data_IF_506674374716
#
_entry.id   IF_506674374716
#
_cell.length_a   1.000
_cell.length_b   1.000
_cell.length_c   1.000
_cell.angle_alpha   90.00
_cell.angle_beta   90.00
_cell.angle_gamma   90.00
#
_symmetry.space_group_name_H-M   'P 1'
#
loop_
_entity.id
_entity.type
_entity.pdbx_description
1 polymer ?
#
# COMPACT_ATOMS: atom_id res chain seq x y z
N UNK A 1 25.04 3.66 -18.26
CA UNK A 1 24.79 3.06 -17.14
C UNK A 1 24.11 3.94 -15.99
N UNK A 2 22.55 4.85 -15.80
CA UNK A 2 22.08 5.43 -14.92
C UNK A 2 21.66 5.10 -13.86
N UNK A 3 21.50 3.37 -13.89
CA UNK A 3 21.23 3.26 -12.69
C UNK A 3 21.58 3.01 -11.01
N UNK A 4 23.16 3.02 -11.23
CA UNK A 4 23.92 3.25 -10.12
C UNK A 4 23.60 3.89 -9.39
N UNK A 5 23.53 5.25 -9.96
CA UNK A 5 23.52 6.55 -9.09
C UNK A 5 21.89 6.48 -8.25
N UNK A 6 21.07 6.25 -8.98
CA UNK A 6 19.68 6.61 -8.54
C UNK A 6 19.58 5.40 -7.24
N UNK A 7 20.65 4.42 -7.30
CA UNK A 7 20.36 3.74 -5.96
C UNK A 7 21.53 4.47 -5.12
N UNK A 8 22.27 5.16 -5.09
CA UNK A 8 22.98 5.40 -3.96
C UNK A 8 22.44 6.92 -3.84
N UNK A 9 21.54 7.65 -4.23
CA UNK A 9 21.06 8.75 -3.65
C UNK A 9 19.88 8.41 -2.39
N UNK A 10 19.83 9.23 -1.76
CA UNK A 10 18.57 9.49 -1.03
C UNK A 10 17.32 9.21 -1.88
N UNK A 11 16.07 8.17 -1.51
CA UNK A 11 15.24 7.69 -2.35
C UNK A 11 14.02 9.26 -3.09
N UNK A 12 14.26 9.37 -3.79
CA UNK A 12 13.40 11.02 -4.57
C UNK A 12 12.19 11.12 -4.84
N UNK A 13 12.05 12.23 -4.65
CA UNK A 13 10.61 12.56 -4.39
C UNK A 13 9.65 12.23 -6.12
N UNK A 14 10.49 12.70 -7.05
CA UNK A 14 10.14 12.21 -8.25
C UNK A 14 10.98 11.64 -8.87
N UNK A 15 10.87 10.83 -10.15
CA UNK A 15 12.14 10.34 -11.17
C UNK A 15 11.71 10.47 -12.68
N UNK A 16 12.39 10.73 -13.32
CA UNK A 16 11.87 11.14 -14.80
C UNK A 16 12.84 10.20 -15.86
N UNK A 17 12.23 9.75 -16.48
CA UNK A 17 12.70 8.28 -17.83
C UNK A 17 12.30 8.77 -18.76
N UNK A 18 13.55 9.08 -19.89
CA UNK A 18 13.18 9.69 -21.23
C UNK A 18 14.22 8.32 -21.96
N UNK A 19 13.06 8.17 -23.18
CA UNK A 19 13.34 7.04 -24.35
C UNK A 19 12.39 6.20 -24.68
N UNK A 20 13.16 5.57 -25.36
CA UNK A 20 11.65 4.76 -26.34
C UNK A 20 11.99 3.09 -26.47
N UNK A 21 13.14 2.81 -25.05
CA UNK A 21 13.60 1.12 -24.84
C UNK A 21 12.72 1.45 -23.50
N UNK A 22 11.00 0.31 -23.65
CA UNK A 22 10.37 -0.34 -22.94
C UNK A 22 10.80 -1.02 -21.47
N UNK A 23 11.95 -2.08 -22.30
CA UNK A 23 12.63 -3.15 -21.24
C UNK A 23 13.61 -2.44 -20.27
N UNK A 24 14.09 -1.34 -20.68
CA UNK A 24 15.45 -0.50 -20.18
C UNK A 24 14.29 0.11 -18.91
N UNK A 25 13.38 0.73 -19.45
CA UNK A 25 12.56 1.59 -18.44
C UNK A 25 11.63 0.88 -17.45
N UNK A 26 11.34 -0.39 -17.66
CA UNK A 26 10.95 -1.37 -16.96
C UNK A 26 11.82 -1.73 -15.85
N UNK A 27 12.89 -2.07 -16.03
CA UNK A 27 14.00 -2.29 -15.08
C UNK A 27 14.68 -1.16 -14.44
N UNK A 28 14.52 -0.14 -14.82
CA UNK A 28 14.64 1.00 -13.82
C UNK A 28 13.53 1.15 -13.03
N UNK A 29 12.30 0.78 -13.42
CA UNK A 29 11.21 1.02 -12.36
C UNK A 29 11.06 -0.20 -11.13
N UNK A 30 11.22 -1.14 -11.91
CA UNK A 30 11.43 -2.23 -11.01
C UNK A 30 12.17 -2.42 -10.09
N UNK A 31 13.94 -1.52 -10.24
CA UNK A 31 14.95 -1.67 -9.08
C UNK A 31 15.07 -0.09 -8.77
N UNK A 32 13.89 0.75 -8.62
CA UNK A 32 14.18 2.04 -8.16
C UNK A 32 12.76 2.58 -7.44
N UNK A 33 12.92 3.32 -6.00
CA UNK A 33 11.81 3.61 -5.54
C UNK A 33 11.82 4.98 -5.67
N UNK A 34 10.92 5.74 -5.91
CA UNK A 34 10.55 7.45 -6.10
C UNK A 34 9.07 7.24 -5.23
N UNK A 35 8.83 8.82 -5.24
CA UNK A 35 7.55 8.95 -5.16
C UNK A 35 6.76 8.91 -6.13
N UNK A 36 7.33 9.69 -7.64
CA UNK A 36 6.30 9.67 -8.50
C UNK A 36 7.61 9.09 -9.82
N UNK A 37 6.83 8.79 -10.97
CA UNK A 37 7.43 8.51 -12.09
C UNK A 37 6.92 9.73 -13.30
N UNK A 38 7.69 10.13 -14.34
CA UNK A 38 6.88 10.83 -14.88
C UNK A 38 7.75 10.13 -16.50
N UNK A 39 7.00 9.18 -17.32
CA UNK A 39 7.88 8.79 -18.81
C UNK A 39 7.70 10.00 -19.74
N UNK A 40 8.86 10.18 -20.44
CA UNK A 40 9.04 10.97 -21.44
C UNK A 40 8.40 12.36 -21.50
N UNK A 41 8.57 13.37 -20.19
CA UNK A 41 8.07 14.20 -19.86
C UNK A 41 8.41 14.30 -18.45
N UNK A 42 8.15 16.20 -17.54
CA UNK A 42 8.50 16.53 -16.41
C UNK A 42 6.90 16.78 -15.69
N UNK A 43 7.10 16.62 -14.53
CA UNK A 43 6.02 17.35 -13.68
C UNK A 43 4.92 16.82 -14.19
N UNK A 44 4.31 16.47 -14.68
CA UNK A 44 2.74 15.48 -15.17
C UNK A 44 2.42 14.61 -13.84
N UNK A 45 3.03 13.66 -13.50
CA UNK A 45 2.48 12.77 -11.76
C UNK A 45 2.32 14.03 -11.40
N UNK A 46 2.53 14.79 -10.90
CA UNK A 46 2.13 16.25 -9.89
C UNK A 46 0.99 16.65 -10.32
N UNK A 47 0.92 16.82 -11.34
CA UNK A 47 -0.61 17.16 -11.70
C UNK A 47 -1.67 16.70 -12.09
N UNK A 48 -1.75 15.11 -11.57
CA UNK A 48 -2.66 13.89 -11.56
C UNK A 48 -3.56 14.05 -10.14
N UNK A 49 -4.64 14.87 -10.36
CA UNK A 49 -5.51 14.70 -9.04
C UNK A 49 -5.72 13.17 -8.62
N UNK A 50 -5.68 12.24 -9.32
CA UNK A 50 -6.23 10.83 -8.92
C UNK A 50 -4.90 10.38 -8.94
N UNK A 51 -4.06 10.79 -9.06
CA UNK A 51 -2.27 9.72 -8.71
C UNK A 51 -1.95 9.76 -7.40
N UNK A 52 -1.56 8.82 -6.02
CA UNK A 52 -1.26 9.52 -5.27
C UNK A 52 0.05 10.39 -5.18
N UNK A 53 0.25 11.22 -5.01
CA UNK A 53 1.48 12.56 -4.90
C UNK A 53 2.15 12.29 -3.67
N UNK A 54 3.40 12.14 -3.18
CA UNK A 54 3.94 12.03 -1.85
C UNK A 54 5.35 11.25 -1.64
N UNK A 55 6.23 11.38 -0.93
CA UNK A 55 7.50 11.04 -0.62
C UNK A 55 7.63 9.87 -0.46
N UNK A 56 8.92 8.95 -0.14
CA UNK A 56 9.05 7.90 0.33
C UNK A 56 10.24 8.14 0.79
N UNK A 57 10.10 8.01 2.27
CA UNK A 57 11.90 7.97 3.03
C UNK A 57 11.91 9.30 3.60
N UNK A 58 13.41 9.38 3.04
CA UNK A 58 13.92 11.10 3.37
C UNK A 58 12.97 12.16 2.34
N UNK A 59 12.48 11.59 1.23
CA UNK A 59 11.70 12.63 0.23
C UNK A 59 10.25 13.08 0.77
N UNK A 60 9.69 12.21 2.15
CA UNK A 60 8.48 12.25 2.41
C UNK A 60 7.69 11.25 3.20
N UNK A 61 6.70 11.36 3.57
CA UNK A 61 5.80 10.12 4.36
C UNK A 61 4.20 10.34 3.85
N UNK A 62 3.45 9.37 3.63
CA UNK A 62 2.31 9.54 3.04
C UNK A 62 2.07 9.93 1.82
N UNK A 63 0.94 10.11 0.96
CA UNK A 63 0.66 10.73 0.20
C UNK A 63 -0.64 11.18 0.45
N UNK A 64 -0.69 12.05 -1.27
CA UNK A 64 -2.02 13.47 -1.35
C UNK A 64 -2.36 13.48 -2.33
N UNK A 65 -3.31 14.31 -2.86
CA UNK A 65 -4.02 14.82 -3.91
C UNK A 65 -5.35 13.45 -3.63
N UNK A 66 -6.86 14.12 -4.18
CA UNK A 66 -8.14 13.36 -4.27
C UNK A 66 -8.38 12.56 -3.04
N UNK A 67 -8.79 11.15 -3.74
CA UNK A 67 -9.06 10.16 -2.75
C UNK A 67 -7.27 9.34 -1.48
N UNK A 68 -7.10 9.58 -1.65
CA UNK A 68 -5.63 9.75 -1.29
C UNK A 68 -5.19 10.65 -0.28
N UNK A 69 -5.30 12.06 -0.53
CA UNK A 69 -5.44 12.60 0.33
C UNK A 69 -6.17 12.82 1.62
N UNK A 70 -7.43 12.23 1.05
CA UNK A 70 -8.96 12.82 1.73
C UNK A 70 -8.56 10.79 2.72
N UNK A 71 -8.18 10.20 2.23
CA UNK A 71 -7.94 9.21 3.11
C UNK A 71 -6.63 9.20 4.49
N UNK A 72 -5.46 9.38 3.88
CA UNK A 72 -4.44 9.95 4.72
C UNK A 72 -5.16 10.80 5.91
N UNK A 73 -5.66 11.69 6.00
CA UNK A 73 -6.20 12.58 6.92
C UNK A 73 -7.77 12.65 7.33
N UNK A 74 -8.30 11.27 7.18
CA UNK A 74 -9.38 10.55 7.89
C UNK A 74 -9.18 9.40 8.72
N UNK A 75 -9.59 9.65 9.54
CA UNK A 75 -9.91 8.34 10.38
C UNK A 75 -10.99 7.48 10.03
N UNK A 76 -10.27 6.32 10.10
CA UNK A 76 -11.15 5.22 9.30
C UNK A 76 -12.24 4.48 10.90
N UNK A 77 -13.11 4.53 10.79
CA UNK A 77 -13.95 3.76 11.97
C UNK A 77 -14.06 3.10 11.84
N UNK A 78 -14.02 1.33 11.62
CA UNK A 78 -14.56 0.20 11.33
C UNK A 78 -16.15 -0.53 12.35
N UNK A 79 -16.82 -0.67 12.05
CA UNK A 79 -18.51 -0.67 12.64
C UNK A 79 -18.67 -2.18 12.16
N UNK A 80 -18.79 -2.65 12.86
CA UNK A 80 -18.67 -4.22 12.82
C UNK A 80 -20.26 -4.00 13.57
N UNK A 81 -21.54 -4.88 12.75
CA UNK A 81 -22.86 -5.69 12.90
C UNK A 81 -22.55 -6.88 13.54
N UNK A 82 -23.05 -7.05 14.63
CA UNK A 82 -23.36 -8.49 15.02
C UNK A 82 -24.67 -9.08 14.18
N UNK A 83 -24.37 -10.01 13.81
CA UNK A 83 -25.73 -11.06 13.52
C UNK A 83 -26.25 -11.35 14.66
N UNK A 84 -27.94 -11.38 14.55
CA UNK A 84 -29.02 -11.91 15.17
C UNK A 84 -28.67 -13.30 15.74
N UNK A 85 -27.79 -14.37 14.44
CA UNK A 85 -27.57 -15.98 14.43
C UNK A 85 -26.37 -15.90 15.11
N UNK A 86 -25.42 -14.78 15.60
CA UNK A 86 -24.13 -15.21 16.11
C UNK A 86 -23.78 -15.37 17.77
N UNK A 87 -24.08 -16.60 18.30
CA UNK A 87 -23.81 -16.95 19.73
C UNK A 87 -22.44 -16.63 20.30
N UNK A 88 -21.77 -15.41 20.85
CA UNK A 88 -20.72 -15.62 21.64
C UNK A 88 -20.79 -16.20 22.73
N UNK A 89 -21.59 -16.60 22.94
CA UNK A 89 -21.32 -18.11 24.08
C UNK A 89 -20.89 -18.98 24.01
N UNK A 90 -21.08 -19.25 22.53
CA UNK A 90 -19.54 -20.48 22.16
C UNK A 90 -18.36 -20.08 22.27
N UNK A 91 -17.51 -18.81 22.02
CA UNK A 91 -16.29 -17.99 22.14
C UNK A 91 -15.96 -17.55 23.20
N UNK A 92 -16.69 -17.57 24.48
CA UNK A 92 -16.73 -17.54 25.56
C UNK A 92 -16.25 -18.47 27.36
N UNK A 93 -15.85 -18.31 27.68
CA UNK A 93 -15.53 -19.07 29.42
C UNK A 93 -17.10 -19.71 29.61
N UNK A 94 -17.13 -20.74 30.10
CA UNK A 94 -15.85 -21.94 30.38
C UNK A 94 -15.78 -22.69 28.91
N UNK A 95 -14.88 -23.32 28.88
CA UNK A 95 -14.43 -23.90 27.07
C UNK A 95 -15.16 -25.18 27.14
N UNK A 96 -14.54 -25.95 28.11
CA UNK A 96 -15.18 -27.63 28.52
C UNK A 96 -15.21 -28.20 26.92
N UNK A 97 -16.32 -28.82 26.84
CA UNK A 97 -16.55 -29.64 25.92
C UNK A 97 -16.54 -28.76 23.96
N UNK A 98 -16.64 -27.20 24.36
CA UNK A 98 -16.27 -26.87 23.09
C UNK A 98 -15.13 -26.83 22.87
N UNK A 99 -14.05 -27.23 23.44
CA UNK A 99 -12.74 -27.12 22.93
C UNK A 99 -12.60 -28.08 21.60
N UNK A 100 -12.86 -28.96 21.47
CA UNK A 100 -12.89 -30.18 21.07
C UNK A 100 -13.54 -29.94 19.84
N UNK A 101 -14.59 -28.78 19.55
CA UNK A 101 -15.53 -28.08 18.29
C UNK A 101 -14.64 -27.37 17.73
N UNK A 102 -13.92 -26.12 18.60
CA UNK A 102 -13.30 -25.30 17.99
C UNK A 102 -11.58 -25.74 17.57
N UNK A 103 -10.98 -26.78 17.96
CA UNK A 103 -10.15 -27.53 17.56
C UNK A 103 -10.27 -28.04 16.04
N UNK A 104 -11.61 -28.53 15.81
CA UNK A 104 -11.88 -29.36 14.93
C UNK A 104 -12.39 -28.04 13.65
N UNK A 105 -12.72 -27.13 13.96
CA UNK A 105 -13.37 -25.74 12.87
C UNK A 105 -11.53 -25.36 12.28
N UNK A 106 -10.46 -25.05 13.70
CA UNK A 106 -9.33 -24.32 13.27
C UNK A 106 -8.56 -25.56 12.36
N UNK A 107 -8.39 -26.62 12.50
CA UNK A 107 -8.04 -27.49 11.97
C UNK A 107 -8.80 -27.66 10.67
N UNK A 108 -9.83 -27.09 10.25
CA UNK A 108 -10.59 -26.93 8.76
C UNK A 108 -10.79 -25.66 8.24
N UNK A 109 -10.32 -24.86 8.78
CA UNK A 109 -9.81 -23.38 8.07
C UNK A 109 -8.35 -23.22 7.94
N UNK A 110 -7.44 -24.06 8.36
CA UNK A 110 -5.97 -24.21 7.91
C UNK A 110 -5.65 -24.76 6.50
#
# INVERSE_FOLDING_TARGET
>A
MPCSSARAQARPLSLYWFGKDDAARDAVLSRTVSGGVTVNDCLFHYLQVNQPMGGVGASGTGAYHGEWGFRELSQLKPVFYRSPLNRPSNLCPPYGAKMARMEKLLRFLS
#
